data_IF_994488661616
#
_entry.id   IF_994488661616
#
_cell.length_a   1.000
_cell.length_b   1.000
_cell.length_c   1.000
_cell.angle_alpha   90.00
_cell.angle_beta   90.00
_cell.angle_gamma   90.00
#
_symmetry.space_group_name_H-M   'P 1'
#
loop_
_entity.id
_entity.type
_entity.pdbx_description
1 polymer ?
#
# COMPACT_ATOMS: atom_id res chain seq x y z
N UNK A 1 -5.91 -17.76 10.95
CA UNK A 1 -4.83 -18.39 9.93
C UNK A 1 -6.11 -19.32 8.79
N UNK A 2 -7.01 -19.79 9.00
CA UNK A 2 -8.55 -20.68 7.74
C UNK A 2 -8.96 -19.79 6.99
N UNK A 3 -9.64 -18.54 7.89
CA UNK A 3 -9.79 -17.35 6.80
C UNK A 3 -8.92 -16.91 5.95
N UNK A 4 -7.61 -16.55 6.09
CA UNK A 4 -6.49 -16.30 5.14
C UNK A 4 -6.12 -17.30 4.35
N UNK A 5 -5.94 -19.13 4.14
CA UNK A 5 -5.98 -19.76 3.57
C UNK A 5 -6.97 -19.58 2.66
N UNK A 6 -8.12 -19.59 3.20
CA UNK A 6 -9.39 -19.99 1.98
C UNK A 6 -9.38 -18.48 1.63
N UNK A 7 -9.06 -17.38 1.46
CA UNK A 7 -8.70 -16.55 0.49
C UNK A 7 -7.28 -15.68 -0.30
N UNK A 8 -6.64 -17.12 0.12
CA UNK A 8 -5.14 -17.10 -0.72
C UNK A 8 -4.71 -15.74 -0.34
N UNK A 9 -4.76 -14.95 0.69
CA UNK A 9 -4.29 -13.65 1.01
C UNK A 9 -4.16 -13.33 2.45
N UNK A 10 -3.31 -12.37 2.34
CA UNK A 10 -3.07 -12.37 4.06
C UNK A 10 -4.37 -11.09 4.71
N UNK A 11 -5.27 -10.82 3.87
CA UNK A 11 -6.14 -10.04 3.98
C UNK A 11 -7.64 -11.28 3.63
N UNK A 12 -8.86 -10.69 4.70
CA UNK A 12 -10.22 -11.31 3.96
C UNK A 12 -11.67 -10.61 4.56
N UNK A 13 -12.50 -10.38 3.77
CA UNK A 13 -13.67 -10.23 4.10
C UNK A 13 -14.89 -11.46 4.65
N UNK A 14 -15.07 -11.08 5.94
CA UNK A 14 -16.60 -11.85 6.58
C UNK A 14 -17.80 -10.96 6.62
N UNK A 15 -18.17 -9.96 5.96
CA UNK A 15 -19.18 -9.11 5.69
C UNK A 15 -19.86 -10.37 4.57
N UNK A 16 -21.16 -10.05 4.83
CA UNK A 16 -22.37 -10.70 3.94
C UNK A 16 -22.46 -9.72 2.67
N UNK A 17 -21.90 -8.67 2.68
CA UNK A 17 -21.92 -7.66 1.83
C UNK A 17 -21.38 -7.55 0.48
N UNK A 18 -21.29 -7.90 -0.88
CA UNK A 18 -21.01 -7.10 -1.94
C UNK A 18 -20.69 -5.79 -2.30
N UNK A 19 -20.22 -5.64 -3.12
CA UNK A 19 -20.64 -4.11 -3.41
C UNK A 19 -21.77 -4.51 -4.58
N UNK A 20 -21.67 -5.75 -5.03
CA UNK A 20 -23.38 -5.62 -5.85
C UNK A 20 -24.56 -5.57 -5.25
N UNK A 21 -24.37 -6.31 -3.33
CA UNK A 21 -25.52 -6.47 -2.82
C UNK A 21 -25.60 -5.24 -1.78
N UNK A 22 -24.36 -3.92 -2.03
CA UNK A 22 -24.86 -3.21 -1.50
C UNK A 22 -25.77 -2.03 -2.41
N UNK A 23 -25.85 -2.67 -3.48
CA UNK A 23 -26.73 -1.65 -4.68
C UNK A 23 -28.59 -2.21 -4.40
N UNK A 24 -28.44 -3.04 -3.90
CA UNK A 24 -29.39 -3.87 -3.61
C UNK A 24 -30.71 -3.44 -2.47
N UNK A 25 -29.80 -2.48 -1.43
CA UNK A 25 -30.85 -1.63 -0.29
C UNK A 25 -30.01 -0.04 -0.86
N UNK A 26 -30.38 0.94 -1.23
CA UNK A 26 -30.02 2.28 -1.42
C UNK A 26 -29.66 2.82 -0.34
N UNK A 27 -31.42 2.24 0.19
CA UNK A 27 -31.89 3.47 1.41
C UNK A 27 -31.23 3.14 2.45
N UNK A 28 -30.32 1.77 3.18
CA UNK A 28 -29.72 1.45 3.86
C UNK A 28 -28.14 1.47 3.67
N UNK A 29 -27.75 2.41 2.73
CA UNK A 29 -26.53 1.90 2.15
C UNK A 29 -25.48 2.09 2.58
N UNK A 30 -25.46 3.30 3.73
CA UNK A 30 -24.31 3.61 5.00
C UNK A 30 -24.06 2.72 5.67
N UNK A 31 -25.49 2.07 6.69
CA UNK A 31 -25.22 1.28 7.19
C UNK A 31 -24.88 -0.12 6.81
N UNK A 32 -25.05 -0.57 5.19
CA UNK A 32 -24.56 -1.86 4.59
C UNK A 32 -23.10 -1.50 4.47
N UNK A 33 -22.47 -0.08 3.97
CA UNK A 33 -21.16 0.07 3.71
C UNK A 33 -20.18 0.05 4.85
N UNK A 34 -20.93 0.38 5.98
CA UNK A 34 -19.87 -0.02 7.40
C UNK A 34 -19.74 -1.41 7.84
N UNK A 35 -21.08 -1.97 7.33
CA UNK A 35 -20.78 -3.45 8.15
C UNK A 35 -19.82 -4.20 6.67
N UNK A 36 -20.21 -3.73 5.54
CA UNK A 36 -19.00 -4.32 4.73
C UNK A 36 -18.18 -4.15 5.09
N UNK A 37 -17.13 -2.76 5.64
CA UNK A 37 -15.97 -2.47 5.87
C UNK A 37 -15.14 -3.16 7.32
N UNK A 38 -16.22 -3.03 8.08
CA UNK A 38 -15.69 -3.91 8.86
C UNK A 38 -16.02 -5.29 9.18
N UNK A 39 -16.05 -5.65 8.11
CA UNK A 39 -16.16 -7.15 8.17
C UNK A 39 -14.36 -7.62 7.75
N UNK A 40 -13.45 -6.58 7.09
CA UNK A 40 -12.30 -6.99 6.97
C UNK A 40 -11.95 -7.32 7.80
N UNK A 41 -10.48 -7.92 7.55
CA UNK A 41 -9.59 -8.09 8.80
C UNK A 41 -8.38 -6.80 9.27
N UNK A 42 -8.21 -7.45 10.66
CA UNK A 42 -7.36 -6.29 11.45
C UNK A 42 -6.43 -5.60 11.27
N UNK A 43 -5.48 -6.14 9.67
CA UNK A 43 -4.34 -5.50 9.27
C UNK A 43 -5.11 -4.12 8.01
N UNK A 44 -6.38 -4.68 7.73
CA UNK A 44 -7.22 -3.99 6.26
C UNK A 44 -7.57 -2.62 7.41
N UNK A 45 -8.40 -3.11 8.52
CA UNK A 45 -9.15 -1.86 9.46
C UNK A 45 -7.87 -0.82 10.31
N UNK A 46 -6.80 -1.62 9.94
CA UNK A 46 -5.49 -0.50 10.81
C UNK A 46 -5.69 0.20 9.41
N UNK A 47 -5.30 -0.25 7.97
CA UNK A 47 -5.50 0.75 7.21
C UNK A 47 -6.33 1.72 7.02
N UNK A 48 -7.46 1.63 7.27
CA UNK A 48 -8.70 2.68 6.57
C UNK A 48 -9.04 3.37 7.94
N UNK A 49 -8.44 2.67 9.39
CA UNK A 49 -8.72 3.87 10.44
C UNK A 49 -7.18 5.00 10.24
N UNK A 50 -5.87 4.49 9.95
CA UNK A 50 -4.86 5.32 9.31
C UNK A 50 -5.29 6.69 8.16
N UNK A 51 -6.13 5.91 7.67
CA UNK A 51 -6.77 7.24 6.19
C UNK A 51 -8.10 7.90 6.81
N UNK A 52 -8.22 7.84 7.80
CA UNK A 52 -9.39 8.44 8.21
C UNK A 52 -10.98 7.97 7.40
N UNK A 53 -11.24 7.05 7.14
CA UNK A 53 -11.98 6.75 6.78
C UNK A 53 -13.76 6.72 6.87
N UNK A 54 -13.93 6.91 8.15
CA UNK A 54 -15.12 7.16 8.64
C UNK A 54 -15.55 8.56 8.61
N UNK A 55 -14.27 9.47 8.59
CA UNK A 55 -14.53 10.96 8.06
C UNK A 55 -14.71 11.20 6.08
N UNK A 56 -14.02 9.95 5.37
CA UNK A 56 -14.80 9.99 3.70
C UNK A 56 -16.22 9.62 3.91
N UNK A 57 -16.34 8.51 4.07
CA UNK A 57 -17.59 8.15 4.12
C UNK A 57 -19.47 9.04 4.94
N UNK A 58 -18.29 9.64 6.12
CA UNK A 58 -19.68 11.02 6.57
C UNK A 58 -19.48 12.13 5.60
N UNK A 59 -18.81 12.78 4.68
CA UNK A 59 -18.64 12.84 3.40
C UNK A 59 -19.19 12.79 2.47
N UNK A 60 -19.50 11.69 2.14
CA UNK A 60 -19.84 10.90 0.94
C UNK A 60 -21.49 10.78 1.58
N UNK A 61 -21.86 10.93 2.42
CA UNK A 61 -23.42 10.73 2.51
C UNK A 61 -23.94 11.78 2.88
N UNK A 62 -22.72 12.96 3.56
CA UNK A 62 -23.43 14.03 3.68
C UNK A 62 -23.97 15.25 1.97
N UNK A 63 -23.01 14.43 1.53
CA UNK A 63 -22.76 14.79 -0.03
C UNK A 63 -23.55 14.06 -1.14
N UNK A 64 -24.54 13.15 -0.59
CA UNK A 64 -25.50 12.29 -1.52
C UNK A 64 -24.74 11.58 -2.63
N UNK A 65 -23.06 11.31 -2.52
CA UNK A 65 -22.55 10.94 -3.38
C UNK A 65 -21.60 9.41 -3.00
N UNK A 66 -22.43 8.79 -1.20
CA UNK A 66 -21.71 7.11 -1.83
C UNK A 66 -22.18 6.44 -2.36
N UNK A 67 -23.44 6.12 -3.01
CA UNK A 67 -24.01 5.39 -3.78
C UNK A 67 -23.42 5.84 -5.39
N UNK A 68 -23.32 6.46 -5.59
CA UNK A 68 -23.06 6.95 -6.88
C UNK A 68 -21.34 6.59 -6.83
N UNK A 69 -20.89 6.34 -6.07
CA UNK A 69 -19.49 5.62 -5.89
C UNK A 69 -19.31 4.53 -5.88
N UNK A 70 -19.77 4.14 -4.93
CA UNK A 70 -19.91 2.62 -4.85
C UNK A 70 -20.79 1.77 -6.29
N UNK A 71 -21.89 2.50 -6.92
CA UNK A 71 -22.01 2.27 -8.46
C UNK A 71 -20.86 2.60 -9.31
N UNK A 72 -20.60 2.86 -8.81
CA UNK A 72 -19.11 3.50 -10.25
C UNK A 72 -18.20 2.43 -10.84
N UNK A 73 -17.97 1.92 -9.01
CA UNK A 73 -16.75 0.62 -8.66
C UNK A 73 -17.84 -0.58 -9.21
N UNK A 74 -19.13 -0.74 -9.37
CA UNK A 74 -19.99 -1.83 -9.85
C UNK A 74 -19.93 -2.04 -11.07
N UNK A 75 -19.78 -0.94 -11.87
CA UNK A 75 -19.48 -0.42 -13.54
C UNK A 75 -18.58 -1.41 -13.90
N UNK A 76 -19.10 -1.91 -15.31
CA UNK A 76 -17.88 -2.57 -16.26
C UNK A 76 -16.54 -1.35 -16.08
N UNK A 77 -16.70 -0.57 -15.84
CA UNK A 77 -15.89 0.77 -16.22
C UNK A 77 -14.98 0.60 -14.67
N UNK A 78 -15.95 0.63 -13.84
CA UNK A 78 -14.69 0.51 -12.13
C UNK A 78 -14.78 -0.69 -11.62
N UNK A 79 -15.10 -1.84 -12.40
CA UNK A 79 -14.68 -2.93 -11.51
C UNK A 79 -13.49 -3.45 -11.69
N UNK A 80 -12.29 -3.60 -10.72
CA UNK A 80 -11.33 -3.62 -10.20
C UNK A 80 -10.85 -5.31 -9.90
N UNK A 81 -11.67 -6.15 -10.68
CA UNK A 81 -11.88 -7.94 -9.69
C UNK A 81 -10.94 -8.11 -10.29
N UNK A 82 -9.85 -9.57 -9.78
CA UNK A 82 -9.33 -9.97 -10.40
C UNK A 82 -9.25 -11.17 -11.78
N UNK A 83 -10.03 -11.21 -11.75
CA UNK A 83 -11.09 -11.81 -13.30
C UNK A 83 -10.52 -10.67 -14.54
N UNK A 84 -10.57 -9.68 -14.36
CA UNK A 84 -9.96 -8.69 -15.35
C UNK A 84 -8.51 -7.75 -15.05
N UNK A 85 -8.31 -7.96 -14.13
CA UNK A 85 -6.81 -6.84 -13.54
C UNK A 85 -6.20 -8.10 -12.47
N UNK A 86 -4.73 -7.87 -13.11
CA UNK A 86 -3.96 -8.72 -12.30
C UNK A 86 -3.52 -7.84 -11.07
N UNK A 87 -2.94 -8.59 -10.07
CA UNK A 87 -2.23 -7.53 -8.70
C UNK A 87 -1.55 -6.84 -9.31
N UNK A 88 -0.63 -7.08 -10.14
CA UNK A 88 0.51 -6.20 -10.79
C UNK A 88 0.21 -4.94 -11.36
N UNK A 89 -1.20 -5.06 -12.25
CA UNK A 89 -1.65 -3.85 -12.72
C UNK A 89 -2.39 -2.97 -11.85
N UNK A 90 -2.73 -3.70 -10.01
CA UNK A 90 -3.81 -3.12 -9.48
C UNK A 90 -2.55 -2.29 -8.67
N UNK A 91 -1.31 -2.61 -8.31
CA UNK A 91 0.03 -1.76 -8.28
C UNK A 91 -0.08 -0.37 -9.03
N UNK A 92 0.27 -0.74 -10.06
CA UNK A 92 0.73 0.63 -10.82
C UNK A 92 -0.83 1.20 -10.77
N UNK A 93 -2.32 1.17 -10.86
CA UNK A 93 -3.49 1.83 -10.96
C UNK A 93 -3.00 2.70 -9.26
N UNK A 94 -2.60 1.54 -8.53
CA UNK A 94 -2.67 2.62 -7.10
C UNK A 94 -1.44 3.49 -7.11
N UNK A 95 -0.19 3.25 -7.60
CA UNK A 95 0.62 3.80 -7.38
C UNK A 95 0.34 5.45 -8.61
N UNK A 96 -0.67 5.06 -9.77
CA UNK A 96 -0.70 6.38 -10.57
C UNK A 96 -1.96 7.21 -9.90
N UNK A 97 -2.18 6.67 -9.02
CA UNK A 97 -3.71 7.41 -7.98
C UNK A 97 -2.85 8.48 -7.19
N UNK A 98 -2.33 7.30 -6.54
CA UNK A 98 -1.06 8.19 -5.08
C UNK A 98 -0.58 9.40 -5.82
N UNK A 99 0.32 8.77 -7.26
CA UNK A 99 0.65 10.00 -7.69
C UNK A 99 -0.14 11.73 -7.93
N UNK A 100 -1.31 11.25 -8.69
CA UNK A 100 -2.19 12.30 -8.74
C UNK A 100 -2.51 12.77 -7.59
N UNK A 101 -2.96 12.21 -6.70
CA UNK A 101 -3.22 12.58 -5.65
C UNK A 101 -2.03 13.78 -4.62
N UNK A 102 -1.13 13.43 -5.03
CA UNK A 102 0.19 13.91 -4.68
C UNK A 102 0.16 15.54 -5.13
N UNK A 103 0.17 15.36 -6.99
CA UNK A 103 0.05 16.64 -7.49
C UNK A 103 -0.85 17.25 -7.01
N UNK A 104 -1.64 17.29 -6.66
CA UNK A 104 -3.26 17.76 -6.32
C UNK A 104 -3.45 18.60 -5.15
N UNK A 105 -2.41 18.26 -4.50
CA UNK A 105 -2.58 18.67 -2.50
C UNK A 105 -1.51 19.74 -2.25
N UNK A 106 -0.39 20.04 -3.64
CA UNK A 106 0.40 20.96 -3.66
C UNK A 106 1.55 20.80 -3.06
N UNK A 107 2.58 21.86 -2.09
CA UNK A 107 3.66 21.35 -2.14
C UNK A 107 4.50 20.39 -1.06
N UNK A 108 3.44 20.10 0.06
CA UNK A 108 3.35 18.50 0.99
C UNK A 108 3.61 17.56 -0.19
N UNK A 109 2.64 17.99 -0.81
CA UNK A 109 2.58 16.33 -1.65
C UNK A 109 4.50 15.84 -2.64
N UNK A 110 4.87 16.78 -3.03
CA UNK A 110 6.20 16.72 -3.44
C UNK A 110 7.02 15.97 -2.55
N UNK A 111 7.19 16.35 -1.39
CA UNK A 111 7.96 15.83 -0.36
C UNK A 111 7.96 14.49 -0.13
N UNK A 112 6.68 13.05 -0.64
CA UNK A 112 6.55 11.88 -0.48
C UNK A 112 6.60 11.02 -1.77
N UNK A 113 7.15 12.06 -2.78
CA UNK A 113 7.74 11.19 -4.25
C UNK A 113 9.00 11.42 -4.40
N UNK A 114 9.60 10.36 -4.99
CA UNK A 114 10.65 10.06 -5.70
C UNK A 114 10.44 9.57 -6.90
N UNK A 115 11.18 10.55 -7.99
CA UNK A 115 11.10 9.78 -9.47
C UNK A 115 11.91 8.53 -9.36
N UNK A 116 10.98 7.65 -10.23
CA UNK A 116 11.70 6.32 -10.68
C UNK A 116 12.80 6.01 -10.83
N UNK A 117 13.53 6.77 -12.08
CA UNK A 117 14.50 7.19 -12.36
C UNK A 117 16.00 7.44 -11.33
N UNK A 118 15.89 8.10 -10.32
CA UNK A 118 16.47 8.76 -9.52
C UNK A 118 16.72 7.00 -8.88
N UNK A 119 15.36 6.36 -8.24
CA UNK A 119 15.24 5.20 -7.74
C UNK A 119 15.88 3.92 -8.48
N UNK A 120 16.13 3.59 -9.64
CA UNK A 120 16.26 2.95 -10.57
C UNK A 120 17.95 3.29 -10.77
N UNK A 121 18.73 4.38 -11.06
CA UNK A 121 20.06 5.09 -10.59
C UNK A 121 20.59 4.51 -9.15
N UNK A 122 20.00 4.59 -8.25
CA UNK A 122 19.98 4.58 -6.68
C UNK A 122 20.74 2.93 -6.15
N UNK A 123 19.54 2.32 -6.93
CA UNK A 123 19.48 0.99 -7.06
C UNK A 123 20.54 0.29 -7.98
N UNK A 124 20.68 0.66 -9.25
CA UNK A 124 21.74 0.10 -9.48
C UNK A 124 23.19 -0.04 -9.08
N UNK A 125 23.48 1.50 -8.34
CA UNK A 125 24.72 1.51 -7.96
C UNK A 125 24.66 0.49 -6.58
N UNK A 126 23.62 0.50 -5.99
CA UNK A 126 23.63 -0.32 -4.46
C UNK A 126 24.15 -1.59 -4.78
N UNK A 127 23.69 -2.32 -5.98
CA UNK A 127 23.82 -3.39 -6.70
C UNK A 127 24.64 -3.74 -7.24
N UNK A 128 25.68 -2.94 -7.73
CA UNK A 128 26.77 -2.91 -8.61
C UNK A 128 27.61 -4.09 -8.32
N UNK A 129 28.37 -3.95 -7.43
CA UNK A 129 28.96 -5.19 -6.21
C UNK A 129 27.70 -6.46 -5.78
N UNK A 130 26.83 -6.69 -5.91
CA UNK A 130 26.00 -7.99 -5.71
C UNK A 130 26.57 -8.93 -6.32
N UNK A 131 26.42 -10.04 -6.06
CA UNK A 131 26.39 -11.53 -6.41
C UNK A 131 24.93 -11.85 -6.34
N UNK A 132 24.18 -11.33 -6.98
CA UNK A 132 22.95 -11.58 -6.93
C UNK A 132 22.56 -13.58 -7.99
N UNK A 133 23.58 -14.23 -8.29
CA UNK A 133 23.62 -15.54 -8.91
C UNK A 133 22.90 -16.12 -8.26
N UNK A 134 23.18 -16.22 -7.15
CA UNK A 134 22.86 -17.98 -6.63
C UNK A 134 21.54 -17.67 -5.67
N UNK A 135 20.30 -17.04 -6.39
CA UNK A 135 19.23 -17.20 -6.11
C UNK A 135 19.17 -17.35 -4.93
N UNK A 136 18.27 -17.18 -3.94
CA UNK A 136 18.05 -17.01 -2.38
C UNK A 136 16.80 -15.79 -1.99
N UNK A 137 16.64 -15.13 -0.89
CA UNK A 137 15.86 -14.38 -0.54
C UNK A 137 17.09 -13.01 0.36
N UNK A 138 17.03 -11.43 -0.33
CA UNK A 138 17.52 -10.65 0.19
C UNK A 138 15.97 -9.76 0.90
N UNK A 139 17.17 -8.76 1.66
CA UNK A 139 16.31 -8.04 2.87
C UNK A 139 16.58 -6.07 2.43
N UNK A 140 15.35 -5.71 1.99
CA UNK A 140 15.63 -3.95 1.46
C UNK A 140 14.99 -3.16 2.72
N UNK A 141 14.75 -2.32 3.13
CA UNK A 141 14.79 -1.54 4.13
C UNK A 141 14.83 -0.42 3.73
N UNK A 142 13.92 0.44 4.21
CA UNK A 142 13.65 2.05 3.66
C UNK A 142 13.10 2.64 5.41
N UNK A 143 13.99 3.48 5.98
CA UNK A 143 13.43 4.01 7.54
C UNK A 143 12.47 5.57 7.35
N UNK A 144 12.60 5.53 5.71
CA UNK A 144 11.64 6.92 5.88
C UNK A 144 10.94 6.66 4.46
N UNK A 145 9.89 5.57 4.69
CA UNK A 145 9.45 4.50 3.27
C UNK A 145 8.30 5.62 2.35
N UNK A 146 7.75 6.58 2.90
CA UNK A 146 6.78 7.52 2.20
C UNK A 146 5.81 6.20 1.94
N UNK A 147 5.40 6.28 0.29
CA UNK A 147 4.40 5.47 -0.24
C UNK A 147 4.62 4.13 -0.26
N UNK A 148 6.19 3.50 -0.02
CA UNK A 148 7.41 1.93 0.11
C UNK A 148 7.03 2.30 -2.04
N UNK A 149 7.25 3.43 -2.34
CA UNK A 149 7.76 3.41 -4.14
C UNK A 149 9.39 3.13 -3.92
N UNK A 150 9.87 3.55 -3.17
CA UNK A 150 11.87 3.13 -3.52
C UNK A 150 11.96 1.25 -3.09
N UNK A 151 10.71 1.06 -2.36
CA UNK A 151 11.09 -0.72 -2.23
C UNK A 151 10.39 -1.27 -3.28
N UNK A 152 9.46 -0.89 -3.62
CA UNK A 152 8.54 -1.37 -5.02
C UNK A 152 9.83 -1.45 -6.25
N UNK A 153 10.26 -0.41 -6.05
CA UNK A 153 11.04 -0.41 -7.29
C UNK A 153 12.39 -1.50 -7.65
N UNK A 154 13.20 -1.04 -6.09
CA UNK A 154 13.76 -2.25 -6.04
C UNK A 154 13.51 -3.45 -5.99
N UNK A 155 12.71 -3.93 -5.55
CA UNK A 155 12.21 -5.39 -5.46
C UNK A 155 12.21 -5.55 -6.93
N UNK A 156 11.72 -5.21 -7.80
CA UNK A 156 11.13 -4.84 -8.99
C UNK A 156 12.54 -4.95 -10.04
N UNK A 157 13.50 -4.31 -9.84
CA UNK A 157 15.23 -4.16 -10.12
C UNK A 157 15.45 -5.41 -9.84
N UNK A 158 15.69 -6.14 -8.92
CA UNK A 158 15.99 -7.08 -8.19
C UNK A 158 15.53 -8.43 -8.93
N UNK A 159 14.44 -8.58 -9.12
CA UNK A 159 13.67 -9.44 -9.54
C UNK A 159 14.36 -9.20 -11.47
N UNK A 160 14.15 -8.41 -12.36
CA UNK A 160 14.51 -8.27 -13.57
C UNK A 160 16.16 -8.34 -13.47
N UNK A 161 17.01 -8.79 -12.55
CA UNK A 161 18.33 -9.13 -12.92
C UNK A 161 18.33 -11.06 -12.57
N UNK A 162 17.38 -11.13 -11.97
CA UNK A 162 17.43 -12.45 -11.43
C UNK A 162 15.92 -13.00 -10.64
N UNK A 163 15.16 -13.51 -11.65
CA UNK A 163 13.48 -13.82 -11.01
C UNK A 163 13.56 -15.04 -9.72
N UNK A 164 14.97 -15.83 -9.65
CA UNK A 164 14.68 -16.74 -8.45
C UNK A 164 15.44 -15.95 -7.52
N UNK A 165 15.49 -14.57 -7.32
CA UNK A 165 15.71 -14.11 -5.75
C UNK A 165 14.24 -13.25 -5.19
N UNK A 166 14.06 -14.10 -4.07
CA UNK A 166 12.71 -13.45 -3.47
C UNK A 166 13.30 -12.23 -3.11
N UNK A 167 12.77 -11.10 -2.67
CA UNK A 167 12.76 -10.18 -2.06
C UNK A 167 11.52 -9.76 -0.65
N UNK A 168 12.01 -9.50 0.43
CA UNK A 168 11.83 -8.86 1.52
C UNK A 168 12.05 -7.58 2.38
N UNK A 169 11.09 -6.89 1.62
CA UNK A 169 10.51 -5.74 1.87
C UNK A 169 10.33 -5.29 3.49
N UNK A 170 11.01 -4.28 3.80
CA UNK A 170 10.73 -3.48 5.23
C UNK A 170 10.48 -1.61 5.26
N UNK A 171 9.99 -1.46 5.64
CA UNK A 171 9.85 0.33 5.92
C UNK A 171 9.30 0.44 7.32
N UNK A 172 9.60 1.75 7.66
CA UNK A 172 8.92 2.39 8.57
C UNK A 172 8.21 3.55 7.95
N UNK A 173 6.80 4.67 8.21
CA UNK A 173 6.66 5.67 8.50
C UNK A 173 6.07 6.28 9.29
N UNK A 174 6.02 8.00 9.70
CA UNK A 174 5.34 8.15 10.81
C UNK A 174 4.06 8.51 10.36
N UNK A 175 3.90 9.28 8.93
CA UNK A 175 3.04 9.97 8.48
C UNK A 175 1.85 8.89 8.70
N UNK A 176 0.77 9.07 9.12
CA UNK A 176 -0.16 7.96 9.29
C UNK A 176 -1.02 7.87 7.59
N UNK A 177 -1.50 8.94 7.03
CA UNK A 177 -2.15 8.52 5.33
C UNK A 177 -0.87 7.57 4.96
N UNK A 178 0.34 8.12 4.53
CA UNK A 178 1.42 7.75 4.01
C UNK A 178 1.43 6.51 4.08
N UNK A 179 1.78 6.16 5.44
CA UNK A 179 2.13 4.70 6.23
C UNK A 179 0.60 3.52 5.46
N UNK A 180 -0.36 4.70 5.53
CA UNK A 180 -1.93 3.55 5.27
C UNK A 180 -1.31 3.05 3.65
N UNK A 181 -0.73 3.81 2.74
CA UNK A 181 -0.51 3.88 1.34
C UNK A 181 0.65 2.31 1.17
N UNK A 182 1.18 2.98 1.99
CA UNK A 182 2.19 1.92 1.86
C UNK A 182 2.04 0.56 2.29
N UNK A 183 1.01 0.45 3.47
CA UNK A 183 0.63 -1.07 3.60
C UNK A 183 -0.06 -1.61 2.73
N UNK A 184 -1.15 -0.60 2.13
CA UNK A 184 -1.58 -1.36 1.20
C UNK A 184 -1.65 -1.37 0.05
N UNK A 185 -0.40 -0.75 -0.53
CA UNK A 185 0.42 -1.44 -1.63
C UNK A 185 0.96 -2.72 -1.46
N UNK A 186 1.79 -2.67 -0.37
CA UNK A 186 2.22 -4.07 0.39
C UNK A 186 1.37 -5.29 -0.06
N UNK A 187 0.18 -5.14 0.88
CA UNK A 187 -1.30 -6.14 0.60
C UNK A 187 -1.65 -6.53 -0.68
N UNK A 188 -1.75 -5.34 -1.43
CA UNK A 188 -2.17 -5.43 -3.10
C UNK A 188 -0.65 -6.89 -3.82
N UNK A 189 0.40 -6.70 -3.82
CA UNK A 189 1.18 -7.05 -4.05
C UNK A 189 1.52 -8.25 -3.40
N UNK A 190 0.97 -8.59 -2.17
CA UNK A 190 1.09 -9.75 -2.02
C UNK A 190 2.53 -10.47 -0.84
N UNK A 191 3.09 -8.71 -0.93
CA UNK A 191 4.10 -9.00 0.52
C UNK A 191 3.51 -9.08 2.27
N UNK A 192 4.36 -9.36 2.83
CA UNK A 192 3.87 -9.46 4.30
C UNK A 192 3.67 -7.62 4.97
N UNK A 193 2.36 -7.28 5.31
CA UNK A 193 2.24 -5.91 5.59
C UNK A 193 2.56 -5.81 6.86
N UNK A 194 3.03 -6.61 7.99
CA UNK A 194 3.63 -6.46 8.97
C UNK A 194 4.94 -6.21 9.10
N UNK A 195 5.73 -5.90 8.17
CA UNK A 195 7.02 -5.63 7.32
C UNK A 195 6.41 -3.66 7.23
N UNK A 196 5.73 -3.20 7.30
CA UNK A 196 5.29 -2.21 7.50
C UNK A 196 4.97 -1.43 8.62
N UNK A 197 5.77 -0.70 9.03
CA UNK A 197 5.73 -0.48 10.69
C UNK A 197 5.74 1.55 10.66
N UNK A 198 4.53 1.91 11.56
CA UNK A 198 4.03 3.43 11.68
C UNK A 198 5.00 3.79 13.11
N UNK A 199 5.65 4.96 12.89
CA UNK A 199 6.35 5.68 13.82
C UNK A 199 6.96 6.16 13.04
N UNK A 200 7.92 7.18 14.31
CA UNK A 200 9.19 8.03 14.01
C UNK A 200 10.36 7.29 14.17
N UNK A 201 11.19 6.79 13.25
CA UNK A 201 12.61 6.23 12.84
C UNK A 201 13.42 6.35 14.09
N UNK A 202 14.07 8.01 14.19
CA UNK A 202 14.87 8.92 15.05
C UNK A 202 14.70 8.53 16.57
N UNK A 203 12.74 8.49 16.99
CA UNK A 203 12.68 8.43 18.21
C UNK A 203 12.10 6.53 18.60
N UNK A 204 12.16 6.16 17.75
CA UNK A 204 11.32 4.67 18.13
C UNK A 204 11.41 3.60 16.84
N UNK A 205 13.02 3.31 16.40
CA UNK A 205 12.99 2.20 15.70
C UNK A 205 12.35 0.83 16.26
N UNK A 206 11.57 0.74 15.20
CA UNK A 206 10.70 -0.93 15.30
C UNK A 206 11.18 -1.64 14.68
N UNK A 207 12.66 -1.13 14.14
CA UNK A 207 13.43 -2.44 13.35
C UNK A 207 14.95 -2.53 14.16
N UNK A 208 14.65 -2.32 15.72
CA UNK A 208 16.14 -2.20 16.84
C UNK A 208 16.33 -3.59 16.29
N UNK A 209 17.76 -3.80 16.45
CA UNK A 209 18.17 -5.09 15.94
C UNK A 209 18.50 -5.80 15.02
N UNK A 210 17.66 -5.75 14.02
CA UNK A 210 17.62 -6.59 12.54
C UNK A 210 18.72 -5.71 11.70
N UNK A 211 18.82 -6.87 11.02
CA UNK A 211 20.07 -6.25 9.85
C UNK A 211 19.64 -6.11 8.60
N UNK A 212 19.48 -5.84 7.81
CA UNK A 212 19.38 -5.56 6.43
C UNK A 212 20.32 -5.75 5.38
N UNK A 213 20.14 -6.39 4.28
CA UNK A 213 21.25 -6.62 3.20
C UNK A 213 21.28 -5.32 2.45
N UNK A 214 20.22 -4.54 2.35
CA UNK A 214 20.30 -3.76 1.53
C UNK A 214 19.45 -2.26 2.07
N UNK A 215 19.80 -1.23 2.27
CA UNK A 215 18.94 0.23 2.90
C UNK A 215 19.06 1.13 1.61
N UNK A 216 17.86 1.10 1.31
CA UNK A 216 17.65 2.71 0.34
C UNK A 216 16.53 3.45 0.90
N UNK A 217 16.36 4.70 1.40
CA UNK A 217 15.76 5.90 1.71
C UNK A 217 16.24 6.99 1.30
N UNK A 218 15.18 8.09 0.90
CA UNK A 218 15.22 9.46 0.75
C UNK A 218 14.28 10.03 2.29
N UNK A 219 14.68 10.21 3.08
CA UNK A 219 14.58 10.80 4.34
C UNK A 219 13.77 12.69 4.06
N UNK A 220 12.87 13.15 4.55
CA UNK A 220 12.03 14.20 4.30
C UNK A 220 13.71 15.37 4.37
N UNK A 221 13.34 16.70 4.07
CA UNK A 221 14.37 17.71 3.69
C UNK A 221 14.20 18.80 4.73
N UNK A 222 14.60 19.53 5.06
CA UNK A 222 13.69 20.91 5.70
C UNK A 222 13.41 20.72 7.31
N UNK A 223 13.39 19.40 7.57
CA UNK A 223 12.56 19.26 8.94
C UNK A 223 13.99 19.58 10.14
N UNK A 224 13.43 20.02 11.34
CA UNK A 224 14.44 19.81 12.66
C UNK A 224 14.56 18.60 13.08
N UNK A 225 15.73 17.99 13.38
CA UNK A 225 15.89 16.28 13.48
C UNK A 225 16.23 16.25 15.32
#
# INVERSE_FOLDING_TARGET
VLLRKAAEKDFYNTSKYTFERLMDDPDHIEENFRDYLNGFSANVQDVLAKFDFDNIIRRMVESNTLYLVIKEFNSQKGYLGPDKISAVDCGYIFEDLVKRFSESFGEEAGAHFTSRDIIYLMTDLLLSDADLSKGGNVTVYDMAMGTSQMLSCMEERIQELNTEIGVTCFGQEFNPSTFAIAKADMMIRGGDPNNMRFGDTLSEDQFSGYQFQYIISNPPFGIDW
#
